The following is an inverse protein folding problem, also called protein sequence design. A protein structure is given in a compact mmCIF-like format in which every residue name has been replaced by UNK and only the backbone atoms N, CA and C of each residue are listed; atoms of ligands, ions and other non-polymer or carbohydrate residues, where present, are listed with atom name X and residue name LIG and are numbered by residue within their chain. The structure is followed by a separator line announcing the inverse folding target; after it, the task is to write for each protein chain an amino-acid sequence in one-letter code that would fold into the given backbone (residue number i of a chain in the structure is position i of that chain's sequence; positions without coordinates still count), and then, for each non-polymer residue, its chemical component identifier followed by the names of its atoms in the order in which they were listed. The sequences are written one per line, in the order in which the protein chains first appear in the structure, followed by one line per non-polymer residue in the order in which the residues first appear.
data_IF_952846689481
#
_entry.id   IF_952846689481
#
_cell.length_a   1.000
_cell.length_b   1.000
_cell.length_c   1.000
_cell.angle_alpha   90.00
_cell.angle_beta   90.00
_cell.angle_gamma   90.00
#
_symmetry.space_group_name_H-M   'P 1'
#
loop_
_entity.id
_entity.type
_entity.pdbx_description
1 polymer ?
#
# COMPACT_ATOMS: atom_id res chain seq x y z
N UNK A 1 -58.24 14.20 85.13
CA UNK A 1 -59.38 15.33 84.36
C UNK A 1 -60.80 15.51 84.80
N UNK A 2 -61.54 16.88 85.18
CA UNK A 2 -62.27 16.95 85.12
C UNK A 2 -62.98 16.64 83.34
N UNK A 3 -64.32 15.92 82.86
CA UNK A 3 -64.98 15.74 82.09
C UNK A 3 -66.09 16.69 81.72
N UNK A 4 -66.51 16.72 80.54
CA UNK A 4 -68.07 17.73 80.99
C UNK A 4 -68.70 16.91 81.43
N UNK A 5 -68.95 15.51 82.00
CA UNK A 5 -69.81 15.07 82.40
C UNK A 5 -69.29 14.94 84.11
N UNK A 6 -68.17 15.34 84.86
CA UNK A 6 -67.64 15.33 86.10
C UNK A 6 -68.43 17.36 86.36
N UNK A 7 -68.61 17.89 85.62
CA UNK A 7 -68.87 19.63 85.31
C UNK A 7 -70.25 19.58 85.57
N UNK A 8 -71.11 18.97 85.15
CA UNK A 8 -72.39 18.98 84.82
C UNK A 8 -73.37 17.65 86.13
N UNK A 9 -72.44 17.21 86.85
CA UNK A 9 -72.54 16.47 88.31
C UNK A 9 -72.53 17.25 89.20
N UNK A 10 -71.50 18.18 89.27
CA UNK A 10 -70.97 18.75 90.55
C UNK A 10 -71.87 19.67 91.21
N UNK A 11 -72.37 19.07 92.90
CA UNK A 11 -73.21 19.77 93.31
C UNK A 11 -72.23 20.88 94.83
N UNK A 12 -73.34 21.58 94.93
CA UNK A 12 -72.58 23.05 95.80
C UNK A 12 -73.65 22.79 97.01
N UNK A 13 -72.95 22.73 98.29
CA UNK A 13 -74.08 23.36 99.67
C UNK A 13 -74.73 24.51 99.36
N UNK A 14 -75.62 24.63 99.64
CA UNK A 14 -76.38 26.17 100.43
C UNK A 14 -76.27 26.98 101.24
N UNK A 15 -75.97 28.12 101.04
CA UNK A 15 -75.91 28.87 101.90
C UNK A 15 -76.54 30.14 101.93
N UNK A 16 -77.18 30.93 103.41
CA UNK A 16 -78.22 32.17 103.68
C UNK A 16 -78.24 33.49 102.07
N UNK A 17 -76.93 33.40 101.81
CA UNK A 17 -76.90 34.55 100.63
C UNK A 17 -76.36 33.85 99.32
N UNK A 18 -76.20 32.58 99.16
CA UNK A 18 -75.62 31.91 97.86
C UNK A 18 -76.20 32.46 96.93
N UNK A 19 -75.76 32.01 95.21
CA UNK A 19 -76.21 32.08 93.87
C UNK A 19 -77.29 31.15 93.90
N UNK A 20 -78.17 31.45 92.76
CA UNK A 20 -79.55 30.45 92.54
C UNK A 20 -79.02 29.78 91.66
N UNK A 21 -79.62 27.93 92.55
CA UNK A 21 -78.99 27.13 92.04
C UNK A 21 -79.34 26.53 90.26
N UNK A 22 -80.14 27.23 90.43
CA UNK A 22 -81.23 27.19 88.74
C UNK A 22 -79.82 27.64 87.93
N UNK A 23 -79.58 29.43 87.99
CA UNK A 23 -78.86 29.78 87.18
C UNK A 23 -76.70 29.49 87.31
N UNK A 24 -76.90 28.66 88.45
CA UNK A 24 -75.31 27.81 88.52
C UNK A 24 -75.26 26.85 87.45
N UNK A 25 -76.63 26.05 87.82
CA UNK A 25 -76.82 25.17 86.08
C UNK A 25 -76.57 25.40 85.25
N UNK A 26 -77.75 26.20 84.63
CA UNK A 26 -77.42 26.63 83.58
C UNK A 26 -76.13 27.08 82.89
N UNK A 27 -75.39 27.77 83.47
CA UNK A 27 -73.96 28.31 83.64
C UNK A 27 -72.97 27.14 83.62
N UNK A 28 -73.29 25.62 84.11
CA UNK A 28 -72.83 24.49 84.48
C UNK A 28 -72.85 24.04 83.15
N UNK A 29 -73.94 23.93 82.50
CA UNK A 29 -74.59 22.96 81.56
C UNK A 29 -73.86 23.75 80.23
N UNK A 30 -73.69 25.04 80.17
CA UNK A 30 -72.88 26.05 78.71
C UNK A 30 -71.48 26.01 78.89
N UNK A 31 -70.62 26.00 80.34
CA UNK A 31 -69.79 25.38 80.75
C UNK A 31 -68.98 23.92 80.18
N UNK A 32 -69.82 22.93 80.66
CA UNK A 32 -69.44 21.74 80.25
C UNK A 32 -69.70 21.68 78.36
N UNK A 33 -70.60 22.13 77.85
CA UNK A 33 -70.85 22.23 75.90
C UNK A 33 -69.87 22.91 75.69
N UNK A 34 -68.99 24.19 76.53
CA UNK A 34 -67.72 24.31 75.67
C UNK A 34 -66.49 23.81 75.73
N UNK A 35 -66.32 23.52 77.13
CA UNK A 35 -65.20 22.70 77.45
C UNK A 35 -65.08 20.86 76.84
N UNK A 36 -65.88 20.47 76.05
CA UNK A 36 -66.37 19.37 75.45
C UNK A 36 -66.06 19.54 73.75
N UNK A 37 -66.42 21.30 73.58
CA UNK A 37 -66.10 21.53 72.09
C UNK A 37 -64.47 21.43 72.19
N UNK A 38 -63.67 22.13 73.13
CA UNK A 38 -62.83 22.54 73.58
C UNK A 38 -61.77 21.38 73.46
N UNK A 39 -62.17 20.43 74.26
CA UNK A 39 -61.60 19.44 73.93
C UNK A 39 -61.70 18.56 72.76
N UNK A 40 -62.85 18.31 71.85
CA UNK A 40 -62.65 17.78 70.81
C UNK A 40 -61.66 18.43 69.72
N UNK A 41 -61.90 20.19 69.38
CA UNK A 41 -60.89 20.77 68.86
C UNK A 41 -59.27 20.36 68.91
N UNK A 42 -59.05 20.29 70.39
CA UNK A 42 -57.77 19.85 70.89
C UNK A 42 -57.47 18.75 70.41
N UNK A 43 -58.26 17.82 70.61
CA UNK A 43 -57.90 15.71 70.03
C UNK A 43 -57.81 16.26 68.56
N UNK A 44 -58.31 17.02 67.63
CA UNK A 44 -58.20 16.94 66.45
C UNK A 44 -57.30 17.83 65.59
N UNK A 45 -56.96 19.27 66.54
CA UNK A 45 -55.46 19.72 66.24
C UNK A 45 -54.36 18.66 66.86
N UNK A 46 -54.46 18.07 67.93
CA UNK A 46 -53.03 16.94 67.99
C UNK A 46 -53.11 16.02 67.08
N UNK A 47 -54.33 15.50 66.67
CA UNK A 47 -54.14 14.73 65.44
C UNK A 47 -53.91 15.10 64.10
N UNK A 48 -53.64 16.55 63.33
CA UNK A 48 -53.18 17.11 62.52
C UNK A 48 -52.09 17.28 63.36
N UNK A 49 -51.41 17.39 63.94
CA UNK A 49 -50.07 17.92 64.17
C UNK A 49 -49.10 16.70 64.46
N UNK A 50 -49.84 15.37 64.72
CA UNK A 50 -49.33 14.16 64.15
C UNK A 50 -48.68 13.73 62.99
N UNK A 51 -49.89 14.08 62.05
CA UNK A 51 -50.10 13.98 60.96
C UNK A 51 -49.09 14.75 60.46
N UNK A 52 -48.92 16.36 60.55
CA UNK A 52 -47.82 17.42 59.41
C UNK A 52 -46.29 16.40 60.25
N UNK A 53 -46.50 16.22 61.71
CA UNK A 53 -44.85 15.52 62.01
C UNK A 53 -44.69 14.30 61.37
N UNK A 54 -45.14 13.45 60.66
CA UNK A 54 -45.13 12.02 59.94
C UNK A 54 -44.75 12.48 58.55
N UNK A 55 -46.03 13.40 58.01
CA UNK A 55 -45.50 14.04 56.78
C UNK A 55 -43.83 14.68 56.68
N UNK A 56 -43.70 15.37 57.54
CA UNK A 56 -42.39 16.08 57.68
C UNK A 56 -41.55 15.16 58.00
N UNK A 57 -41.24 14.38 58.53
CA UNK A 57 -40.74 13.15 58.67
C UNK A 57 -40.38 12.58 57.58
N UNK A 58 -41.41 12.06 56.62
CA UNK A 58 -41.21 11.47 55.69
C UNK A 58 -40.85 12.52 54.24
N UNK A 59 -40.81 13.80 54.16
CA UNK A 59 -40.22 14.77 53.28
C UNK A 59 -38.63 15.11 53.71
N UNK A 60 -37.94 14.99 54.97
CA UNK A 60 -37.00 14.69 55.34
C UNK A 60 -35.91 13.81 54.84
N UNK A 61 -36.94 12.41 55.07
CA UNK A 61 -36.44 10.84 54.34
C UNK A 61 -36.15 11.10 52.71
N UNK A 62 -36.99 11.65 52.41
CA UNK A 62 -37.00 11.95 50.63
C UNK A 62 -35.95 13.18 50.36
N UNK A 63 -35.78 14.14 51.12
CA UNK A 63 -34.86 15.16 50.66
C UNK A 63 -33.44 14.65 51.11
N UNK A 64 -33.16 13.63 52.00
CA UNK A 64 -31.89 12.89 52.16
C UNK A 64 -31.47 11.73 50.69
N UNK A 65 -32.37 11.22 50.31
CA UNK A 65 -32.45 10.53 49.61
C UNK A 65 -31.95 10.70 47.90
N UNK A 66 -32.65 12.52 47.98
CA UNK A 66 -32.38 12.60 46.64
C UNK A 66 -31.08 13.01 46.82
N UNK A 67 -30.48 13.93 47.97
CA UNK A 67 -29.56 14.45 47.54
C UNK A 67 -28.03 13.58 47.70
N UNK A 68 -28.52 12.40 48.09
CA UNK A 68 -27.18 11.22 48.26
C UNK A 68 -27.50 10.46 47.13
N UNK A 69 -28.79 10.44 45.87
CA UNK A 69 -28.44 10.09 44.88
C UNK A 69 -28.23 10.99 43.57
N UNK A 70 -28.50 12.61 43.91
CA UNK A 70 -27.37 13.74 43.17
C UNK A 70 -26.25 13.39 42.84
N UNK A 71 -25.49 13.13 44.70
CA UNK A 71 -24.16 13.09 44.77
C UNK A 71 -23.92 11.79 44.32
N UNK A 72 -24.29 10.58 44.24
CA UNK A 72 -23.75 9.31 43.58
C UNK A 72 -23.49 9.56 42.49
N UNK A 73 -25.26 10.20 41.39
CA UNK A 73 -25.41 10.12 40.35
C UNK A 73 -23.62 11.07 39.44
N UNK A 74 -23.42 12.39 40.34
CA UNK A 74 -22.13 12.73 39.94
C UNK A 74 -21.11 12.23 39.98
N UNK A 75 -20.62 11.82 41.37
CA UNK A 75 -19.58 10.38 40.78
C UNK A 75 -19.41 9.44 39.95
N UNK A 76 -20.53 9.19 39.92
CA UNK A 76 -20.95 7.83 38.60
C UNK A 76 -20.51 8.46 37.17
N UNK A 77 -21.20 9.67 37.16
CA UNK A 77 -21.31 10.59 35.80
C UNK A 77 -19.36 10.94 35.53
N UNK A 78 -18.56 10.87 36.71
CA UNK A 78 -17.67 11.64 36.33
C UNK A 78 -16.74 10.50 36.51
N UNK A 79 -16.60 9.06 37.01
CA UNK A 79 -16.27 8.18 36.94
C UNK A 79 -16.53 7.56 35.31
N UNK A 80 -17.46 7.73 34.69
CA UNK A 80 -17.70 7.17 33.28
C UNK A 80 -17.19 8.41 32.51
N UNK A 81 -16.49 9.55 32.80
CA UNK A 81 -16.01 10.68 31.97
C UNK A 81 -13.86 10.39 32.22
N UNK A 82 -13.69 9.83 33.65
CA UNK A 82 -12.77 9.32 33.43
C UNK A 82 -12.28 8.21 32.78
N UNK A 83 -13.36 7.05 33.21
CA UNK A 83 -12.97 5.85 32.41
C UNK A 83 -12.45 6.27 30.62
N UNK A 84 -13.79 7.03 30.54
CA UNK A 84 -13.97 6.91 28.85
C UNK A 84 -12.47 7.40 28.84
N UNK A 85 -12.26 8.77 29.19
CA UNK A 85 -10.70 9.60 29.00
C UNK A 85 -9.23 8.62 29.07
N UNK A 86 -9.62 7.64 30.14
CA UNK A 86 -8.38 6.62 30.06
C UNK A 86 -8.57 5.75 28.69
N UNK A 87 -9.62 5.08 28.40
CA UNK A 87 -9.82 4.16 27.57
C UNK A 87 -9.72 4.74 25.92
N UNK A 88 -9.86 5.70 25.96
CA UNK A 88 -9.51 7.01 24.92
C UNK A 88 -7.72 7.27 24.62
N UNK A 89 -7.33 7.59 25.70
CA UNK A 89 -5.92 7.65 25.78
C UNK A 89 -4.96 6.10 26.03
N UNK A 90 -5.77 5.38 26.15
CA UNK A 90 -5.16 3.93 26.60
C UNK A 90 -5.00 3.28 24.56
N UNK A 91 -6.25 3.35 23.58
CA UNK A 91 -6.24 3.24 22.87
C UNK A 91 -5.50 3.98 21.67
N UNK A 92 -5.23 5.21 21.98
CA UNK A 92 -4.12 6.42 21.02
C UNK A 92 -3.04 5.46 21.28
N UNK A 93 -1.79 4.80 22.55
CA UNK A 93 -0.67 4.71 22.45
C UNK A 93 -0.98 3.70 22.41
N UNK A 94 -2.18 2.56 22.38
CA UNK A 94 -1.47 1.33 21.82
C UNK A 94 -1.64 1.40 20.13
N UNK A 95 -2.42 2.23 19.47
CA UNK A 95 -2.61 2.65 17.96
C UNK A 95 -0.98 3.18 17.67
N UNK A 96 -0.43 4.36 18.52
CA UNK A 96 0.39 4.90 18.13
C UNK A 96 1.64 3.76 17.94
N UNK A 97 1.91 3.12 19.01
CA UNK A 97 2.72 1.96 19.69
C UNK A 97 2.83 0.93 18.05
N UNK A 98 1.51 0.65 17.91
CA UNK A 98 0.98 -0.49 16.63
C UNK A 98 1.72 0.63 15.15
N UNK A 99 1.15 1.39 14.96
CA UNK A 99 1.87 2.19 14.11
C UNK A 99 3.51 2.39 13.65
N UNK A 100 4.17 2.58 14.79
CA UNK A 100 5.51 2.45 15.22
C UNK A 100 6.46 1.43 15.21
N UNK A 101 5.37 -0.24 15.46
CA UNK A 101 5.64 -1.14 14.85
C UNK A 101 6.31 -1.64 13.60
N UNK A 102 4.79 -1.33 13.06
CA UNK A 102 4.43 -1.68 11.66
C UNK A 102 5.08 -0.79 10.65
N UNK A 103 5.47 0.56 11.07
CA UNK A 103 6.16 1.34 10.20
C UNK A 103 8.11 0.89 10.04
N UNK A 104 8.41 0.74 11.21
CA UNK A 104 9.83 -0.38 11.75
C UNK A 104 9.93 -1.92 10.52
N UNK A 105 8.57 -2.66 10.54
CA UNK A 105 8.41 -3.73 10.53
C UNK A 105 9.08 -3.31 8.60
N UNK A 106 8.15 -2.64 8.25
CA UNK A 106 8.16 -2.74 6.86
C UNK A 106 9.32 -1.54 6.13
N UNK A 107 10.02 -0.48 7.01
CA UNK A 107 11.21 0.08 6.66
C UNK A 107 12.41 -1.20 7.11
N UNK A 108 12.69 -2.13 7.84
CA UNK A 108 13.14 -3.23 7.58
C UNK A 108 13.06 -3.89 6.29
N UNK A 109 11.83 -4.39 6.00
CA UNK A 109 11.28 -4.91 4.67
C UNK A 109 11.72 -4.57 3.55
N UNK A 110 11.69 -3.57 3.20
CA UNK A 110 12.11 -2.53 1.86
C UNK A 110 13.63 -2.89 2.31
N UNK A 111 14.58 -2.29 3.35
CA UNK A 111 16.14 -2.51 3.46
C UNK A 111 16.53 -3.70 3.04
N UNK A 112 15.80 -5.04 3.63
CA UNK A 112 15.81 -5.94 3.26
C UNK A 112 16.16 -6.56 1.67
N UNK A 113 14.55 -6.25 0.96
CA UNK A 113 14.32 -6.28 -0.40
C UNK A 113 15.32 -5.09 -1.07
N UNK A 114 15.38 -4.06 -0.79
CA UNK A 114 16.62 -2.90 -1.29
C UNK A 114 17.69 -3.82 -1.44
N UNK A 115 18.40 -4.60 -0.41
CA UNK A 115 19.89 -5.07 -0.23
C UNK A 115 19.71 -6.45 -0.47
N UNK A 116 18.74 -7.01 -1.09
CA UNK A 116 18.78 -8.65 -1.75
C UNK A 116 18.94 -8.52 -3.24
N UNK A 117 17.90 -7.35 -3.74
CA UNK A 117 17.84 -6.74 -5.31
C UNK A 117 19.76 -6.06 -5.69
N UNK A 118 20.16 -5.36 -4.63
CA UNK A 118 21.18 -4.70 -5.36
C UNK A 118 22.72 -6.07 -5.03
N UNK A 119 22.28 -6.78 -4.62
CA UNK A 119 23.24 -8.39 -4.00
C UNK A 119 22.86 -8.89 -5.23
N UNK A 120 21.91 -9.40 -6.07
CA UNK A 120 21.61 -10.41 -6.84
C UNK A 120 22.07 -9.28 -8.31
N UNK A 121 21.94 -8.15 -8.52
CA UNK A 121 22.06 -7.03 -9.69
C UNK A 121 23.71 -7.47 -9.73
N UNK A 122 24.16 -7.13 -8.64
CA UNK A 122 25.97 -7.15 -8.59
C UNK A 122 26.56 -8.87 -8.91
N UNK A 123 25.68 -10.10 -8.60
CA UNK A 123 26.14 -10.79 -9.12
C UNK A 123 25.56 -11.15 -10.03
N UNK A 124 24.74 -10.76 -10.79
CA UNK A 124 24.36 -10.92 -12.34
C UNK A 124 25.43 -10.06 -13.17
N UNK A 125 25.93 -8.86 -12.93
CA UNK A 125 26.54 -8.21 -13.69
C UNK A 125 28.20 -8.83 -13.75
N UNK A 126 28.71 -9.49 -12.37
CA UNK A 126 29.77 -10.14 -12.46
C UNK A 126 29.68 -11.71 -13.31
N UNK A 127 28.70 -12.27 -13.07
CA UNK A 127 28.73 -13.28 -14.16
C UNK A 127 28.92 -12.86 -15.48
N UNK A 128 27.78 -11.92 -15.98
CA UNK A 128 27.87 -11.49 -17.47
C UNK A 128 29.28 -11.08 -17.54
N UNK A 129 29.86 -10.33 -17.15
CA UNK A 129 31.49 -9.83 -17.13
C UNK A 129 32.22 -10.81 -17.42
N UNK A 130 32.35 -11.84 -16.30
CA UNK A 130 33.33 -13.30 -16.48
C UNK A 130 32.99 -13.57 -17.66
N UNK A 131 31.38 -14.38 -18.36
CA UNK A 131 30.96 -14.59 -19.25
C UNK A 131 31.63 -14.08 -20.73
N UNK A 132 31.71 -12.80 -20.60
CA UNK A 132 31.85 -11.40 -21.56
C UNK A 132 33.82 -11.54 -21.76
N UNK A 133 34.17 -11.80 -20.71
CA UNK A 133 35.47 -12.36 -20.52
C UNK A 133 36.27 -13.25 -21.48
N UNK A 134 35.20 -14.60 -21.19
CA UNK A 134 35.75 -15.93 -21.69
C UNK A 134 35.28 -15.66 -23.01
N UNK A 135 35.15 -15.19 -23.35
CA UNK A 135 34.38 -14.94 -24.87
C UNK A 135 35.39 -14.10 -25.93
N UNK A 136 35.60 -12.88 -25.06
CA UNK A 136 36.50 -12.41 -25.64
C UNK A 136 38.25 -13.06 -25.41
N UNK A 137 38.37 -13.89 -24.75
CA UNK A 137 39.25 -14.77 -24.18
C UNK A 137 39.57 -15.68 -25.27
N UNK A 138 38.57 -16.42 -25.92
CA UNK A 138 38.32 -17.22 -26.61
C UNK A 138 38.67 -16.82 -28.27
N UNK A 139 37.75 -15.13 -28.32
CA UNK A 139 37.78 -14.89 -29.62
C UNK A 139 39.48 -14.54 -29.90
N UNK A 140 39.75 -13.61 -29.24
CA UNK A 140 41.51 -14.02 -29.01
C UNK A 140 42.46 -14.88 -29.45
N UNK A 141 42.26 -16.01 -28.68
CA UNK A 141 42.64 -17.40 -29.28
C UNK A 141 42.70 -17.52 -30.86
N UNK A 142 41.17 -17.63 -31.04
CA UNK A 142 41.06 -17.87 -32.66
C UNK A 142 41.79 -16.72 -33.78
N UNK A 143 41.69 -15.79 -33.18
CA UNK A 143 42.13 -14.67 -33.71
C UNK A 143 44.01 -14.46 -33.78
N UNK A 144 44.67 -15.28 -32.82
CA UNK A 144 46.04 -15.65 -32.51
C UNK A 144 46.02 -16.83 -33.45
N UNK A 145 45.39 -17.44 -33.58
CA UNK A 145 45.51 -18.91 -34.79
C UNK A 145 45.56 -18.53 -35.81
N UNK A 146 44.67 -17.75 -36.23
CA UNK A 146 44.50 -17.57 -37.81
C UNK A 146 45.72 -16.72 -37.99
N UNK A 147 45.89 -15.60 -37.30
CA UNK A 147 47.22 -14.62 -37.80
C UNK A 147 47.84 -15.43 -37.72
N UNK A 148 48.43 -16.15 -37.29
CA UNK A 148 49.51 -17.30 -37.08
C UNK A 148 49.39 -17.62 -38.68
N UNK A 149 48.56 -18.43 -38.88
CA UNK A 149 48.39 -19.12 -40.55
C UNK A 149 48.35 -18.27 -41.26
N UNK A 150 48.19 -16.90 -41.71
CA UNK A 150 47.81 -15.77 -42.09
C UNK A 150 49.66 -15.61 -42.38
N UNK A 151 50.30 -15.44 -41.23
CA UNK A 151 52.02 -15.01 -41.35
C UNK A 151 52.50 -16.08 -41.88
N UNK A 152 52.07 -17.48 -41.99
CA UNK A 152 52.66 -18.94 -42.80
C UNK A 152 52.51 -19.04 -44.28
N UNK A 153 51.30 -18.50 -44.47
CA UNK A 153 50.98 -18.26 -46.06
C UNK A 153 51.57 -17.34 -46.36
N UNK A 154 51.64 -16.27 -45.77
CA UNK A 154 52.64 -15.16 -46.40
C UNK A 154 54.06 -14.91 -46.84
N UNK A 155 54.68 -15.82 -45.96
CA UNK A 155 55.90 -16.37 -46.06
C UNK A 155 55.71 -17.56 -47.31
N UNK A 156 55.03 -18.36 -47.38
CA UNK A 156 54.79 -19.32 -48.36
C UNK A 156 55.02 -18.58 -50.02
N UNK A 157 54.02 -17.53 -49.75
CA UNK A 157 53.56 -16.96 -50.83
C UNK A 157 54.92 -15.86 -51.38
N UNK A 158 55.23 -15.30 -50.37
CA UNK A 158 57.29 -14.77 -50.82
C UNK A 158 57.80 -15.64 -50.98
N UNK A 159 57.88 -17.41 -50.85
CA UNK A 159 58.90 -17.92 -51.17
C UNK A 159 58.80 -17.99 -52.79
N UNK A 160 57.54 -18.48 -52.65
CA UNK A 160 56.98 -19.19 -54.24
C UNK A 160 57.10 -17.63 -55.20
N UNK A 161 57.15 -16.74 -54.95
CA UNK A 161 57.42 -15.18 -56.11
C UNK A 161 58.82 -15.65 -55.71
N UNK A 162 59.63 -15.66 -54.73
CA UNK A 162 61.24 -15.72 -54.98
C UNK A 162 61.53 -16.87 -55.69
N UNK A 163 60.91 -17.76 -56.22
CA UNK A 163 60.65 -19.01 -56.73
C UNK A 163 60.28 -19.29 -58.11
N UNK A 164 59.45 -18.28 -58.27
CA UNK A 164 58.78 -18.03 -59.70
C UNK A 164 59.37 -16.84 -60.34
N UNK A 165 60.14 -16.06 -59.91
CA UNK A 165 61.02 -14.74 -60.20
C UNK A 165 61.61 -14.67 -61.11
N UNK A 166 62.54 -15.91 -60.65
CA UNK A 166 64.19 -16.27 -61.81
C UNK A 166 63.21 -17.32 -62.75
N UNK A 167 62.81 -18.18 -62.60
CA UNK A 167 61.97 -19.14 -63.60
C UNK A 167 61.85 -18.21 -64.80
N UNK A 168 60.74 -17.13 -64.61
CA UNK A 168 59.95 -16.32 -65.16
C UNK A 168 61.05 -15.51 -65.88
N UNK A 169 62.06 -14.92 -65.30
CA UNK A 169 63.04 -14.27 -66.04
C UNK A 169 63.94 -14.80 -66.66
N UNK A 170 64.16 -15.96 -66.73
CA UNK A 170 64.72 -17.06 -67.39
C UNK A 170 63.94 -17.28 -68.65
N UNK A 171 62.28 -17.62 -68.45
CA UNK A 171 61.31 -17.68 -69.82
C UNK A 171 62.04 -16.19 -70.79
N UNK A 172 61.68 -15.23 -70.71
CA UNK A 172 61.98 -13.80 -70.67
C UNK A 172 62.97 -13.80 -71.51
N UNK A 173 64.36 -14.24 -71.19
CA UNK A 173 65.30 -14.20 -71.58
C UNK A 173 65.53 -15.03 -72.68
N UNK A 174 64.74 -16.49 -72.82
CA UNK A 174 64.29 -17.46 -73.50
C UNK A 174 64.09 -16.94 -74.76
N UNK A 175 63.03 -15.82 -74.72
CA UNK A 175 61.82 -15.12 -75.74
C UNK A 175 63.07 -14.43 -76.04
N UNK A 176 63.62 -13.37 -75.33
CA UNK A 176 64.47 -12.49 -75.85
C UNK A 176 65.86 -13.42 -77.23
N UNK A 177 65.68 -14.41 -77.05
CA UNK A 177 66.34 -15.33 -77.41
C UNK A 177 66.49 -16.30 -79.01
N UNK A 178 64.90 -16.08 -79.33
CA UNK A 178 64.26 -16.43 -80.49
C UNK A 178 64.81 -15.33 -81.50
N UNK A 179 65.18 -16.14 -82.59
CA UNK A 179 65.15 -15.15 -83.79
C UNK A 179 63.55 -14.48 -84.19
N UNK A 180 63.54 -13.32 -84.69
CA UNK A 180 62.52 -12.86 -85.25
C UNK A 180 62.58 -13.71 -86.74
N UNK A 181 61.60 -14.31 -86.54
CA UNK A 181 61.20 -15.55 -87.76
C UNK A 181 59.97 -14.69 -88.36
N UNK A 182 59.46 -14.10 -89.18
CA UNK A 182 58.36 -13.65 -89.61
C UNK A 182 57.15 -14.77 -89.88
N UNK A 183 56.59 -15.00 -88.78
CA UNK A 183 55.48 -15.52 -89.02
C UNK A 183 54.13 -15.55 -89.50
N UNK A 184 54.48 -15.77 -90.95
CA UNK A 184 52.36 -15.16 -91.45
C UNK A 184 51.63 -15.50 -90.52
N UNK A 185 50.60 -14.69 -90.62
CA UNK A 185 49.54 -14.06 -90.01
C UNK A 185 48.40 -15.21 -90.42
N UNK A 186 48.80 -16.43 -89.49
CA UNK A 186 47.97 -16.98 -89.17
C UNK A 186 46.29 -16.19 -88.48
N UNK A 187 45.05 -16.15 -88.66
CA UNK A 187 44.19 -15.66 -88.49
C UNK A 187 43.80 -15.87 -87.11
N UNK A 188 44.02 -15.67 -85.96
CA UNK A 188 44.52 -15.78 -84.50
C UNK A 188 42.88 -15.51 -84.15
N UNK A 189 41.60 -14.57 -85.21
CA UNK A 189 40.61 -13.91 -84.30
C UNK A 189 39.56 -15.13 -84.03
N UNK A 190 39.58 -16.15 -84.52
CA UNK A 190 38.74 -17.21 -83.85
C UNK A 190 39.26 -17.61 -82.19
N UNK A 191 40.61 -17.85 -82.02
CA UNK A 191 41.27 -18.16 -80.53
C UNK A 191 40.63 -17.07 -79.94
N UNK A 192 41.20 -15.51 -79.96
CA UNK A 192 40.78 -14.00 -79.19
C UNK A 192 39.49 -14.13 -79.13
N UNK A 193 38.63 -14.22 -79.90
CA UNK A 193 37.11 -14.44 -79.67
C UNK A 193 36.53 -15.10 -78.42
N UNK A 194 37.33 -16.65 -78.67
CA UNK A 194 36.92 -17.78 -77.70
C UNK A 194 37.13 -17.48 -76.70
N UNK A 195 38.65 -16.57 -76.42
CA UNK A 195 39.45 -16.06 -75.15
C UNK A 195 38.39 -14.85 -74.03
N UNK A 196 38.16 -14.27 -75.14
CA UNK A 196 37.53 -12.85 -74.76
C UNK A 196 35.77 -13.16 -74.27
N UNK A 197 35.61 -14.37 -74.76
CA UNK A 197 34.05 -14.84 -74.55
C UNK A 197 34.30 -15.57 -73.35
N UNK A 198 35.17 -16.44 -73.22
CA UNK A 198 35.09 -16.92 -71.75
C UNK A 198 35.87 -16.22 -70.58
N UNK A 199 36.10 -15.10 -70.97
CA UNK A 199 36.76 -14.14 -69.85
C UNK A 199 35.09 -13.40 -69.27
N UNK A 200 34.61 -12.88 -70.49
CA UNK A 200 33.58 -12.11 -70.27
C UNK A 200 32.35 -13.18 -69.29
N UNK A 201 32.35 -14.42 -69.72
CA UNK A 201 31.75 -15.06 -68.96
C UNK A 201 31.81 -15.69 -67.63
N UNK A 202 33.02 -15.96 -67.23
CA UNK A 202 33.67 -15.76 -65.99
C UNK A 202 33.60 -14.18 -65.08
N UNK A 203 33.27 -13.59 -65.63
CA UNK A 203 33.44 -12.12 -65.51
C UNK A 203 31.93 -11.76 -64.82
N UNK A 204 30.80 -12.41 -65.75
CA UNK A 204 29.72 -12.33 -65.57
C UNK A 204 29.22 -13.04 -64.20
N UNK A 205 29.37 -14.53 -64.58
CA UNK A 205 29.03 -15.52 -63.30
C UNK A 205 30.19 -14.60 -61.84
N UNK A 206 30.65 -14.08 -62.31
CA UNK A 206 31.32 -13.87 -60.47
C UNK A 206 30.85 -12.58 -60.38
N UNK A 207 30.38 -11.44 -61.10
CA UNK A 207 29.36 -10.61 -60.92
C UNK A 207 27.82 -10.94 -59.96
N UNK A 208 27.48 -12.02 -60.92
CA UNK A 208 26.04 -13.02 -60.26
C UNK A 208 26.25 -13.18 -59.36
N UNK A 209 27.14 -13.87 -58.91
CA UNK A 209 27.76 -14.27 -57.71
C UNK A 209 27.73 -13.29 -56.68
N UNK A 210 28.41 -12.30 -56.74
CA UNK A 210 28.92 -11.17 -55.88
C UNK A 210 27.27 -10.82 -55.60
N UNK A 211 26.41 -10.47 -56.39
CA UNK A 211 25.26 -9.72 -56.43
C UNK A 211 23.97 -10.68 -55.77
N UNK A 212 24.19 -12.48 -56.09
CA UNK A 212 23.68 -13.19 -55.22
C UNK A 212 24.27 -13.05 -53.52
N UNK A 213 24.85 -12.84 -53.73
CA UNK A 213 25.65 -13.00 -51.85
C UNK A 213 24.84 -11.51 -51.09
N UNK A 214 25.00 -10.93 -51.91
CA UNK A 214 24.61 -9.30 -51.43
C UNK A 214 22.92 -9.02 -51.29
N UNK A 215 22.38 -9.93 -52.07
CA UNK A 215 21.09 -10.12 -51.85
C UNK A 215 20.65 -10.79 -50.57
N UNK A 216 21.38 -12.08 -50.35
CA UNK A 216 21.35 -12.62 -49.16
C UNK A 216 21.59 -11.97 -47.98
N UNK A 217 22.94 -11.43 -47.88
CA UNK A 217 23.40 -10.60 -47.33
C UNK A 217 21.66 -9.76 -46.48
N UNK A 218 21.06 -8.93 -47.86
CA UNK A 218 19.95 -7.61 -47.22
C UNK A 218 19.05 -8.79 -46.93
N UNK A 219 18.90 -9.74 -47.33
CA UNK A 219 17.79 -10.67 -47.28
C UNK A 219 17.40 -11.11 -45.79
N UNK A 220 18.89 -11.49 -45.20
CA UNK A 220 19.52 -11.89 -43.82
C UNK A 220 18.97 -10.42 -42.76
N UNK A 221 19.75 -9.40 -43.14
CA UNK A 221 19.55 -8.35 -42.39
C UNK A 221 18.41 -7.80 -42.68
N UNK A 222 17.34 -7.92 -43.63
CA UNK A 222 15.55 -7.85 -43.41
C UNK A 222 14.98 -8.51 -42.28
N UNK A 223 15.32 -10.02 -42.55
CA UNK A 223 15.26 -10.65 -41.92
C UNK A 223 15.29 -10.82 -40.07
N UNK A 224 16.44 -10.43 -39.90
CA UNK A 224 16.93 -9.74 -38.34
C UNK A 224 16.55 -8.14 -37.85
N UNK A 225 15.90 -7.47 -38.79
CA UNK A 225 15.14 -6.01 -38.48
C UNK A 225 13.96 -6.38 -38.18
N UNK A 226 12.91 -7.42 -39.09
CA UNK A 226 11.75 -8.17 -38.70
C UNK A 226 11.28 -8.52 -37.70
N UNK A 227 12.54 -9.27 -37.26
CA UNK A 227 12.74 -10.15 -36.01
C UNK A 227 12.80 -8.89 -34.58
N UNK A 228 13.33 -8.43 -34.80
CA UNK A 228 13.70 -6.99 -33.98
C UNK A 228 12.67 -6.37 -33.77
N UNK A 229 11.59 -5.81 -35.01
CA UNK A 229 11.03 -5.10 -34.73
C UNK A 229 9.37 -5.64 -34.37
N UNK A 230 9.04 -6.94 -34.50
CA UNK A 230 8.23 -8.09 -34.02
C UNK A 230 8.52 -8.61 -32.63
N UNK A 231 9.30 -8.20 -31.77
CA UNK A 231 9.11 -8.63 -30.30
C UNK A 231 8.46 -7.37 -29.73
N UNK A 232 7.77 -6.43 -30.16
CA UNK A 232 7.19 -5.33 -29.31
C UNK A 232 5.64 -4.76 -29.87
N UNK A 233 5.11 -5.97 -30.03
CA UNK A 233 3.85 -5.54 -30.23
C UNK A 233 3.23 -5.26 -28.65
N UNK A 234 3.13 -4.20 -28.45
CA UNK A 234 2.59 -3.69 -27.55
C UNK A 234 1.22 -2.96 -27.74
N UNK A 235 0.52 -3.70 -27.77
CA UNK A 235 -0.80 -3.97 -27.35
C UNK A 235 -1.35 -3.23 -26.74
N UNK A 236 -1.77 -1.86 -26.94
CA UNK A 236 -2.54 -0.82 -25.93
C UNK A 236 -3.62 -1.56 -25.27
N UNK A 237 -3.96 -1.42 -24.33
CA UNK A 237 -4.69 -2.03 -23.63
C UNK A 237 -5.67 -0.99 -23.39
N UNK A 238 -6.16 -0.64 -24.09
CA UNK A 238 -7.13 0.55 -23.99
C UNK A 238 -8.98 -0.20 -23.02
N UNK A 239 -9.16 0.19 -22.19
CA UNK A 239 -10.43 -0.51 -21.53
C UNK A 239 -10.96 0.14 -22.22
N UNK A 240 -11.92 -0.90 -22.52
CA UNK A 240 -13.81 -1.10 -22.77
C UNK A 240 -14.15 -0.03 -22.49
N UNK A 241 -14.49 1.48 -23.49
CA UNK A 241 -15.59 2.18 -23.04
C UNK A 241 -17.38 1.49 -22.39
N UNK A 242 -17.02 0.86 -21.54
CA UNK A 242 -18.41 0.37 -20.56
C UNK A 242 -17.90 -0.17 -19.32
N UNK A 243 -17.94 0.44 -18.34
CA UNK A 243 -18.16 0.36 -16.73
C UNK A 243 -17.49 1.66 -16.08
N UNK A 244 -17.19 2.94 -16.16
CA UNK A 244 -16.88 4.08 -15.52
C UNK A 244 -18.11 4.69 -14.69
N UNK A 245 -19.02 3.83 -13.68
CA UNK A 245 -20.14 5.18 -12.59
C UNK A 245 -18.85 5.73 -11.74
N UNK A 246 -18.78 7.17 -12.76
CA UNK A 246 -18.18 8.31 -11.68
C UNK A 246 -19.77 8.56 -11.05
N UNK A 247 -19.19 8.77 -9.80
CA UNK A 247 -20.24 8.99 -8.83
C UNK A 247 -20.90 10.01 -8.70
N UNK A 248 -22.17 9.91 -8.88
CA UNK A 248 -23.22 10.52 -8.37
C UNK A 248 -23.45 10.32 -6.71
N UNK A 249 -22.74 11.01 -5.67
CA UNK A 249 -23.48 11.55 -4.24
C UNK A 249 -22.45 12.31 -3.50
N UNK A 250 -23.21 13.46 -3.27
CA UNK A 250 -22.93 14.34 -2.35
C UNK A 250 -22.35 15.94 -3.12
#
# INVERSE_FOLDING_TARGET
MMTASNIKARSFSAVRNGYDPAEVKDFLDEIAQEYEAALKSKEESDEKVKKLNEELAKYREDEEAIKSALVHSQKEASKIISDAKSQARDMIESAKTEEIRLREQSSTECERITKEYHDRCAEMIKQETEKTKQKIDEINKEYRAEKARYDELKREVTLFKAELLPLYQKQLALIMQLPETELEEEDTSAAEEAAAAEAKAAEEAAAQAEAERKAAEEAAEKEHIDKILNTGSFEPVLPKEQDLKFGKNN
#
